data_IF_583248453920
#
_entry.id   IF_583248453920
#
_cell.length_a   1.000
_cell.length_b   1.000
_cell.length_c   1.000
_cell.angle_alpha   90.00
_cell.angle_beta   90.00
_cell.angle_gamma   90.00
#
_symmetry.space_group_name_H-M   'P 1'
#
loop_
_entity.id
_entity.type
_entity.pdbx_description
1 polymer ?
#
# COMPACT_ATOMS: atom_id res chain seq x y z
N UNK A 1 -3.41 -10.94 -29.38
CA UNK A 1 -4.60 -11.40 -30.10
C UNK A 1 -5.40 -11.11 -31.07
N UNK A 2 -5.30 -11.38 -32.05
CA UNK A 2 -6.34 -10.93 -32.80
C UNK A 2 -7.82 -10.67 -32.50
N UNK A 3 -8.90 -9.92 -33.16
CA UNK A 3 -10.43 -9.96 -33.03
C UNK A 3 -10.62 -11.23 -33.63
N UNK A 4 -9.94 -11.52 -35.15
CA UNK A 4 -10.00 -12.76 -35.95
C UNK A 4 -10.16 -14.33 -35.06
N UNK A 5 -8.94 -14.13 -34.00
CA UNK A 5 -8.33 -15.45 -33.25
C UNK A 5 -9.75 -15.62 -31.89
N UNK A 6 -10.13 -14.65 -31.61
CA UNK A 6 -11.34 -14.79 -30.44
C UNK A 6 -12.63 -16.26 -30.55
N UNK A 7 -12.74 -16.86 -29.51
CA UNK A 7 -13.78 -18.03 -29.95
C UNK A 7 -14.79 -16.98 -30.16
N UNK A 8 -16.44 -17.77 -30.46
CA UNK A 8 -17.28 -17.39 -30.82
C UNK A 8 -17.86 -16.45 -29.55
N UNK A 9 -18.31 -17.14 -28.64
CA UNK A 9 -18.57 -16.72 -27.21
C UNK A 9 -17.67 -15.71 -26.67
N UNK A 10 -16.98 -15.28 -27.17
CA UNK A 10 -15.93 -14.18 -26.52
C UNK A 10 -16.48 -12.83 -27.86
N UNK A 11 -16.69 -13.21 -29.04
CA UNK A 11 -17.52 -12.24 -29.64
C UNK A 11 -18.81 -11.92 -29.82
N UNK A 12 -19.85 -13.05 -29.10
CA UNK A 12 -20.74 -12.79 -28.30
C UNK A 12 -21.00 -11.56 -27.59
N UNK A 13 -20.06 -11.75 -26.51
CA UNK A 13 -19.76 -10.74 -25.54
C UNK A 13 -19.49 -9.74 -25.81
N UNK A 14 -18.30 -9.12 -26.72
CA UNK A 14 -17.94 -8.12 -27.41
C UNK A 14 -19.59 -7.32 -28.11
N UNK A 15 -20.06 -8.24 -28.78
CA UNK A 15 -21.19 -7.68 -29.01
C UNK A 15 -22.52 -7.30 -28.04
N UNK A 16 -22.26 -7.84 -27.20
CA UNK A 16 -23.53 -7.29 -26.01
C UNK A 16 -22.35 -6.48 -24.49
N UNK A 17 -21.20 -5.43 -25.62
CA UNK A 17 -20.51 -4.38 -24.70
C UNK A 17 -19.40 -4.99 -24.24
N UNK A 18 -19.56 -5.99 -23.90
CA UNK A 18 -18.22 -6.56 -22.92
C UNK A 18 -17.14 -6.09 -23.66
N UNK A 19 -16.06 -5.63 -22.48
CA UNK A 19 -14.68 -4.91 -22.87
C UNK A 19 -13.98 -6.36 -23.64
N UNK A 20 -13.14 -5.98 -24.87
CA UNK A 20 -12.20 -7.33 -25.07
C UNK A 20 -11.30 -7.93 -24.47
N UNK A 21 -10.73 -7.21 -23.57
CA UNK A 21 -9.61 -7.81 -22.73
C UNK A 21 -10.58 -8.81 -22.24
N UNK A 22 -11.89 -8.82 -21.27
CA UNK A 22 -12.77 -9.24 -20.65
C UNK A 22 -13.26 -10.85 -21.45
N UNK A 23 -13.12 -10.62 -22.76
CA UNK A 23 -14.81 -11.29 -23.45
C UNK A 23 -13.00 -12.57 -24.14
N UNK A 24 -11.53 -12.04 -24.24
CA UNK A 24 -10.35 -12.53 -24.24
C UNK A 24 -10.03 -13.95 -23.20
N UNK A 25 -11.17 -13.70 -22.08
CA UNK A 25 -10.74 -14.77 -20.68
C UNK A 25 -9.82 -13.64 -20.22
N UNK A 26 -9.38 -12.85 -20.31
CA UNK A 26 -7.99 -12.55 -19.19
C UNK A 26 -8.79 -12.39 -17.93
N UNK A 27 -8.25 -13.90 -17.02
CA UNK A 27 -8.50 -13.78 -15.59
C UNK A 27 -7.98 -12.62 -14.75
N UNK A 28 -6.71 -12.34 -15.58
CA UNK A 28 -5.90 -11.49 -14.24
C UNK A 28 -6.99 -9.96 -14.20
N UNK A 29 -7.93 -9.33 -15.06
CA UNK A 29 -8.31 -8.15 -15.24
C UNK A 29 -9.66 -8.50 -13.87
N UNK A 30 -10.22 -9.97 -14.01
CA UNK A 30 -11.34 -9.96 -13.38
C UNK A 30 -11.19 -10.14 -11.68
N UNK A 31 -9.45 -11.17 -11.53
CA UNK A 31 -8.83 -10.80 -10.38
C UNK A 31 -8.81 -9.83 -9.62
N UNK A 32 -8.19 -8.77 -10.24
CA UNK A 32 -7.46 -7.21 -9.89
C UNK A 32 -9.21 -6.84 -9.23
N UNK A 33 -9.86 -6.79 -9.87
CA UNK A 33 -11.17 -6.13 -9.45
C UNK A 33 -11.45 -6.84 -8.27
N UNK A 34 -11.61 -8.03 -7.96
CA UNK A 34 -12.22 -9.17 -6.82
C UNK A 34 -11.44 -8.50 -5.75
N UNK A 35 -9.78 -8.56 -5.94
CA UNK A 35 -8.70 -7.97 -5.00
C UNK A 35 -9.17 -6.35 -4.27
N UNK A 36 -10.14 -5.89 -4.71
CA UNK A 36 -10.22 -4.10 -4.89
C UNK A 36 -11.86 -4.49 -4.01
N UNK A 37 -12.87 -5.50 -4.10
CA UNK A 37 -14.00 -5.79 -3.52
C UNK A 37 -14.64 -5.36 -4.59
N UNK A 38 -13.99 -5.12 -6.04
CA UNK A 38 -15.41 -4.60 -6.70
C UNK A 38 -15.83 -5.90 -7.86
N UNK A 39 -16.98 -5.93 -7.76
CA UNK A 39 -17.73 -7.35 -8.27
C UNK A 39 -17.45 -6.81 -9.72
N UNK A 40 -17.34 -7.97 -10.95
CA UNK A 40 -17.31 -7.61 -12.14
C UNK A 40 -18.25 -6.85 -12.91
N UNK A 41 -19.32 -7.68 -12.38
CA UNK A 41 -21.44 -7.14 -12.63
C UNK A 41 -20.99 -5.64 -12.53
N UNK A 42 -20.77 -4.71 -11.56
CA UNK A 42 -20.82 -3.53 -11.31
C UNK A 42 -20.38 -2.61 -12.40
N UNK A 43 -21.54 -1.52 -12.28
CA UNK A 43 -21.44 -0.21 -12.85
C UNK A 43 -19.99 0.35 -13.23
N UNK A 44 -19.37 0.72 -12.09
CA UNK A 44 -18.33 0.71 -11.81
C UNK A 44 -16.71 0.09 -12.58
N UNK A 45 -17.07 -1.69 -12.33
CA UNK A 45 -16.19 -2.33 -13.08
C UNK A 45 -16.16 -1.85 -14.30
N UNK A 46 -16.97 -1.80 -15.17
CA UNK A 46 -16.69 -1.75 -16.33
C UNK A 46 -15.89 -0.27 -17.15
N UNK A 47 -16.23 0.65 -16.10
CA UNK A 47 -14.91 1.24 -16.18
C UNK A 47 -13.54 0.77 -16.40
N UNK A 48 -13.46 0.25 -14.87
CA UNK A 48 -11.89 -0.06 -14.53
C UNK A 48 -11.49 -1.14 -15.26
N UNK A 49 -12.15 -2.11 -15.86
CA UNK A 49 -11.60 -3.16 -16.94
C UNK A 49 -12.09 -2.50 -18.43
N UNK A 50 -12.47 -1.42 -18.85
CA UNK A 50 -12.18 -0.92 -20.10
C UNK A 50 -10.51 0.43 -19.79
N UNK A 51 -10.12 0.55 -18.67
CA UNK A 51 -8.95 1.61 -18.23
C UNK A 51 -8.11 0.73 -18.12
N UNK A 52 -8.05 -0.45 -17.61
CA UNK A 52 -7.06 -1.65 -17.58
C UNK A 52 -6.84 -2.60 -18.53
N UNK A 53 -7.79 -2.87 -19.15
CA UNK A 53 -7.73 -3.80 -20.92
C UNK A 53 -6.93 -2.90 -21.95
N UNK A 54 -7.36 -1.23 -21.71
CA UNK A 54 -6.18 -0.27 -22.29
C UNK A 54 -5.18 -0.33 -22.36
N UNK A 55 -4.71 0.00 -21.01
CA UNK A 55 -3.31 0.67 -20.69
C UNK A 55 -2.82 -0.85 -20.19
N UNK A 56 -2.98 -1.88 -19.89
CA UNK A 56 -2.37 -3.15 -19.41
C UNK A 56 -2.05 -3.14 -18.48
N UNK A 57 -2.14 -2.43 -17.75
CA UNK A 57 -1.58 -2.07 -15.92
C UNK A 57 -2.68 -2.46 -14.98
N UNK A 58 -2.73 -3.12 -14.32
CA UNK A 58 -3.31 -3.63 -12.80
C UNK A 58 -3.54 -2.67 -12.24
N UNK A 59 -4.31 -2.47 -10.96
CA UNK A 59 -4.71 -1.18 -9.67
C UNK A 59 -3.80 -1.23 -9.07
N UNK A 60 -3.59 -0.15 -8.14
CA UNK A 60 -2.79 0.43 -7.27
C UNK A 60 -2.71 -1.19 -5.84
N UNK A 61 -4.39 -1.17 -5.42
CA UNK A 61 -3.88 -2.03 -3.62
C UNK A 61 -4.01 -1.94 -2.84
N UNK A 62 -3.33 -0.55 -2.79
CA UNK A 62 -2.85 0.34 -1.63
C UNK A 62 -3.54 0.73 -0.63
N UNK A 63 -3.38 0.63 0.57
CA UNK A 63 -4.73 0.72 1.50
C UNK A 63 -4.63 2.24 1.78
N UNK A 64 -5.86 2.62 1.37
CA UNK A 64 -6.00 4.55 1.60
C UNK A 64 -6.16 4.38 2.74
N UNK A 65 -6.43 6.20 3.21
CA UNK A 65 -6.65 6.84 4.33
C UNK A 65 -7.87 6.16 5.07
N UNK A 66 -8.87 5.98 4.00
CA UNK A 66 -9.86 5.45 4.22
C UNK A 66 -10.39 3.99 5.02
N UNK A 67 -9.26 3.78 4.81
CA UNK A 67 -9.06 1.81 5.09
C UNK A 67 -8.95 1.09 3.59
N UNK A 68 -10.07 1.48 2.72
CA UNK A 68 -10.30 0.87 1.18
C UNK A 68 -9.15 0.58 0.22
N UNK A 69 -8.91 0.13 -0.58
CA UNK A 69 -7.96 -0.58 -1.68
C UNK A 69 -8.34 0.48 -2.35
N UNK A 70 -7.04 0.57 -3.08
CA UNK A 70 -7.00 2.00 -4.32
C UNK A 70 -7.42 1.25 -5.22
N UNK A 71 -8.56 1.94 -6.34
CA UNK A 71 -8.67 1.42 -7.58
C UNK A 71 -7.84 2.03 -8.51
N UNK A 72 -7.06 2.91 -8.47
CA UNK A 72 -6.40 3.90 -9.32
C UNK A 72 -5.67 3.19 -9.96
N UNK A 73 -5.05 3.16 -11.42
CA UNK A 73 -4.11 2.27 -12.26
C UNK A 73 -2.91 2.71 -11.43
N UNK A 74 -2.15 1.29 -11.43
CA UNK A 74 -0.43 1.33 -11.41
C UNK A 74 0.17 2.43 -12.37
N UNK A 75 1.45 2.54 -12.23
CA UNK A 75 1.86 3.41 -12.97
C UNK A 75 3.78 2.95 -12.92
N UNK A 76 3.77 1.48 -12.31
CA UNK A 76 4.97 0.67 -12.67
C UNK A 76 5.88 0.71 -11.95
N UNK A 77 6.76 -0.49 -11.91
CA UNK A 77 7.71 -1.14 -10.72
C UNK A 77 7.38 -1.79 -9.69
N UNK A 78 5.97 -1.24 -9.41
CA UNK A 78 5.65 -2.42 -7.63
C UNK A 78 4.36 -1.73 -7.81
N UNK A 79 3.71 -2.12 -8.91
CA UNK A 79 1.83 -1.72 -8.90
C UNK A 79 1.67 -0.98 -8.31
N UNK A 80 1.61 0.56 -7.81
CA UNK A 80 0.96 1.37 -7.29
C UNK A 80 0.82 2.26 -8.27
N UNK A 81 0.29 3.21 -7.81
CA UNK A 81 -0.35 4.75 -8.43
C UNK A 81 0.73 5.82 -7.86
N UNK A 82 0.58 7.06 -8.74
CA UNK A 82 1.71 8.11 -8.36
C UNK A 82 1.28 8.64 -7.12
N UNK A 83 -0.47 8.46 -6.54
CA UNK A 83 -0.76 8.79 -5.31
C UNK A 83 -0.11 7.94 -4.25
N UNK A 84 0.27 6.83 -4.40
CA UNK A 84 0.35 5.84 -3.33
C UNK A 84 2.22 5.20 -3.72
N UNK A 85 3.02 6.27 -4.39
CA UNK A 85 4.45 6.16 -4.78
C UNK A 85 4.90 5.18 -6.37
N UNK A 86 3.77 5.14 -6.64
CA UNK A 86 4.35 4.14 -8.16
C UNK A 86 5.09 5.04 -9.10
N UNK A 87 5.16 6.43 -8.77
CA UNK A 87 6.29 7.57 -9.92
C UNK A 87 7.66 7.58 -8.59
N UNK A 88 7.67 6.78 -7.08
CA UNK A 88 8.91 7.13 -6.47
C UNK A 88 10.18 6.04 -6.97
N UNK A 89 10.96 6.48 -7.73
CA UNK A 89 12.01 6.37 -8.41
C UNK A 89 13.03 6.09 -7.23
N UNK A 90 12.65 6.04 -5.91
CA UNK A 90 14.04 6.25 -4.81
C UNK A 90 15.01 7.25 -5.10
N UNK A 91 15.77 7.00 -4.31
CA UNK A 91 16.91 7.67 -4.51
C UNK A 91 18.09 7.08 -5.20
N UNK A 92 18.88 7.73 -6.62
CA UNK A 92 19.44 6.95 -7.60
C UNK A 92 21.19 7.00 -6.77
N UNK A 93 21.31 8.48 -6.51
CA UNK A 93 22.61 8.42 -6.48
C UNK A 93 23.32 8.35 -4.97
N UNK A 94 25.02 8.02 -4.96
CA UNK A 94 25.29 7.73 -3.63
C UNK A 94 24.95 8.73 -2.17
N UNK A 95 25.01 10.35 -2.70
CA UNK A 95 25.06 11.26 -1.60
C UNK A 95 23.28 11.29 -1.67
N UNK A 96 22.45 10.95 -2.51
CA UNK A 96 20.55 10.40 -2.05
C UNK A 96 20.30 10.09 -1.21
N UNK A 97 21.18 7.90 -1.51
CA UNK A 97 21.39 7.67 -0.73
C UNK A 97 20.95 7.42 1.27
N UNK A 98 22.35 8.27 1.12
CA UNK A 98 23.26 8.32 2.95
C UNK A 98 22.58 9.18 3.23
N UNK A 99 21.64 9.82 2.15
CA UNK A 99 20.48 11.17 3.29
C UNK A 99 19.25 10.44 3.41
N UNK A 100 18.64 9.62 2.59
CA UNK A 100 17.70 8.77 2.77
C UNK A 100 18.20 7.30 4.18
N UNK A 101 19.11 7.20 4.27
CA UNK A 101 19.49 6.11 5.21
C UNK A 101 19.24 6.87 6.49
N UNK A 102 20.32 8.17 6.52
CA UNK A 102 20.47 9.24 7.73
C UNK A 102 18.91 9.82 8.55
N UNK A 103 18.25 9.66 7.39
CA UNK A 103 17.01 10.85 7.57
C UNK A 103 16.05 9.22 8.30
N UNK A 104 16.00 7.84 7.57
CA UNK A 104 15.34 6.75 8.46
C UNK A 104 16.07 6.55 9.81
N UNK A 105 17.26 6.78 10.04
CA UNK A 105 17.53 6.74 11.47
C UNK A 105 17.56 7.61 12.60
N UNK A 106 17.00 8.56 11.68
CA UNK A 106 16.23 9.59 12.95
C UNK A 106 14.66 9.32 12.74
N UNK A 107 14.25 9.10 12.16
CA UNK A 107 12.52 8.76 12.22
C UNK A 107 12.82 7.62 13.31
N UNK A 108 13.46 6.17 13.32
CA UNK A 108 13.43 5.09 14.17
C UNK A 108 14.06 6.32 15.58
N UNK A 109 14.88 7.02 15.93
CA UNK A 109 14.83 7.67 17.34
C UNK A 109 14.06 8.42 18.18
N UNK A 110 13.54 9.08 17.12
CA UNK A 110 12.11 9.93 17.00
C UNK A 110 10.71 9.32 17.37
N UNK A 111 10.77 8.12 16.40
CA UNK A 111 9.45 7.02 17.05
C UNK A 111 9.94 6.48 18.30
N UNK A 112 11.17 6.17 18.59
CA UNK A 112 11.54 5.45 20.06
C UNK A 112 11.39 6.48 21.28
N UNK A 113 11.81 7.95 20.83
CA UNK A 113 11.11 8.97 21.98
C UNK A 113 9.81 9.19 22.38
N UNK A 114 8.79 9.14 21.26
CA UNK A 114 7.65 9.08 21.30
C UNK A 114 7.10 8.22 21.95
N UNK A 115 7.51 6.84 21.53
CA UNK A 115 7.09 5.94 22.25
C UNK A 115 7.06 5.86 23.95
N UNK A 116 8.20 6.37 24.11
CA UNK A 116 8.80 6.31 25.26
C UNK A 116 7.72 7.29 25.86
N UNK A 117 7.81 8.63 25.71
CA UNK A 117 7.29 10.18 26.13
C UNK A 117 5.63 9.86 26.24
N UNK A 118 5.10 8.64 25.39
CA UNK A 118 3.77 8.32 25.18
C UNK A 118 3.29 7.09 25.82
N UNK A 119 4.45 6.79 26.70
CA UNK A 119 4.15 5.33 27.32
C UNK A 119 3.61 6.54 28.89
N UNK A 120 2.67 6.29 28.97
CA UNK A 120 2.06 6.78 30.47
C UNK A 120 2.34 5.94 31.69
N UNK A 121 2.82 6.16 32.66
CA UNK A 121 2.93 5.58 33.47
C UNK A 121 1.78 4.41 33.96
N UNK A 122 1.83 3.10 35.00
CA UNK A 122 0.76 2.91 35.12
C UNK A 122 0.24 3.04 36.69
N UNK A 123 -0.56 4.23 36.74
CA UNK A 123 -0.87 4.71 37.86
C UNK A 123 -2.82 5.51 37.85
N UNK A 124 -2.85 5.48 36.26
CA UNK A 124 -4.47 6.24 36.26
C UNK A 124 -5.34 4.69 35.89
N UNK A 125 -6.06 4.81 36.74
CA UNK A 125 -7.44 3.62 35.77
C UNK A 125 -7.90 4.04 34.97
N UNK A 126 -7.63 3.06 33.67
CA UNK A 126 -7.92 3.51 32.51
C UNK A 126 -7.19 3.61 31.44
N UNK A 127 -5.72 3.86 31.76
CA UNK A 127 -4.87 3.94 30.62
C UNK A 127 -4.38 2.56 29.79
N UNK A 128 -5.46 2.15 28.54
CA UNK A 128 -4.95 0.80 27.95
C UNK A 128 -4.10 1.65 26.95
N UNK A 129 -2.67 1.02 26.99
CA UNK A 129 -1.36 0.97 25.92
C UNK A 129 -2.31 0.59 24.39
N UNK A 130 -1.78 1.42 23.40
CA UNK A 130 -2.45 0.88 22.19
C UNK A 130 -1.65 0.17 21.62
N UNK A 131 -2.06 -1.16 21.60
CA UNK A 131 -2.17 -2.19 20.39
C UNK A 131 -0.63 -3.11 20.35
N UNK A 132 0.08 -3.14 22.02
CA UNK A 132 0.85 -4.00 22.33
C UNK A 132 0.77 -4.85 23.34
N UNK A 133 0.90 -6.62 23.39
CA UNK A 133 0.71 -7.16 24.58
C UNK A 133 1.85 -6.60 25.67
N UNK A 134 1.55 -7.14 27.05
CA UNK A 134 2.59 -6.84 28.17
C UNK A 134 3.88 -7.06 27.90
N UNK A 135 4.29 -7.50 26.99
CA UNK A 135 5.54 -8.67 26.36
C UNK A 135 6.47 -7.27 25.49
N UNK A 136 5.29 -6.59 24.99
CA UNK A 136 5.83 -5.14 24.27
C UNK A 136 6.82 -3.93 25.11
N UNK A 137 6.64 -4.37 26.38
CA UNK A 137 7.88 -3.39 27.20
C UNK A 137 8.86 -4.35 27.60
N UNK A 138 9.79 -3.93 26.12
CA UNK A 138 11.14 -3.93 26.18
C UNK A 138 11.71 -3.54 27.68
N UNK A 139 12.01 -4.18 28.70
CA UNK A 139 12.36 -3.50 29.79
C UNK A 139 13.58 -2.41 29.79
N UNK A 140 13.59 -1.13 29.85
CA UNK A 140 14.40 -0.55 29.68
C UNK A 140 15.56 -0.62 30.77
N UNK A 141 16.50 -1.23 30.71
CA UNK A 141 17.49 -1.39 31.94
C UNK A 141 17.25 0.76 31.96
N UNK A 142 17.49 0.35 33.74
CA UNK A 142 17.47 1.56 34.38
C UNK A 142 18.30 2.08 33.69
N UNK A 143 18.49 3.88 33.96
CA UNK A 143 19.45 4.53 33.75
C UNK A 143 21.18 4.36 34.61
N UNK A 144 22.01 4.35 34.33
CA UNK A 144 22.70 4.11 35.25
C UNK A 144 23.55 5.70 35.83
N UNK A 145 23.59 5.55 37.36
CA UNK A 145 24.26 6.95 37.47
C UNK A 145 25.13 7.83 36.75
N UNK A 146 25.76 7.20 35.98
CA UNK A 146 26.86 7.91 34.90
C UNK A 146 26.18 8.64 33.40
N UNK A 147 24.93 8.22 33.45
CA UNK A 147 24.06 8.76 32.55
C UNK A 147 23.44 10.23 32.87
N UNK A 148 24.07 10.18 33.98
CA UNK A 148 22.68 11.60 34.88
C UNK A 148 23.68 12.97 35.13
N UNK A 149 25.05 12.50 34.89
CA UNK A 149 26.38 13.30 34.90
C UNK A 149 26.72 14.29 33.72
N UNK A 150 26.87 13.71 32.62
CA UNK A 150 26.95 13.98 31.57
C UNK A 150 26.28 15.19 30.46
N UNK A 151 25.06 15.43 30.95
CA UNK A 151 24.45 17.12 30.35
C UNK A 151 25.08 18.32 31.19
N UNK A 152 25.69 18.90 29.60
CA UNK A 152 25.93 20.42 29.97
C UNK A 152 24.78 21.33 30.18
#
# INVERSE_FOLDING_TARGET
MAIRDLPTEALAAILRGVPVAIAAGNDWIEDELRAVGVDPNDDRAWLLMHKMGKSGVGLCKARTRKGTPCIALGDGAGGRCKNHGGGSTGPVTSSGKARAMAALALARVKRRERRVSNCTFPGAPGAHCGAGTADDCVQFPAPTRNDMESKP
#
